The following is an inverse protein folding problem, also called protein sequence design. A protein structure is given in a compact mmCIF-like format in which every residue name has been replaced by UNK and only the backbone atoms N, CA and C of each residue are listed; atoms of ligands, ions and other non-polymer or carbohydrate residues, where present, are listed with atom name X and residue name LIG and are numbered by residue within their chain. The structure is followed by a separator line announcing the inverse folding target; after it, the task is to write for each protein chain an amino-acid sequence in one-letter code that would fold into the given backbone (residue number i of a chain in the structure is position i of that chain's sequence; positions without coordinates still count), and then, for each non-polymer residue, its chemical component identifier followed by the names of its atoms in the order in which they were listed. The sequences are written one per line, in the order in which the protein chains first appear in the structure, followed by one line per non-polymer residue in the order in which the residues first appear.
data_IF_494126174699
#
_entry.id   IF_494126174699
#
_cell.length_a   1.000
_cell.length_b   1.000
_cell.length_c   1.000
_cell.angle_alpha   90.00
_cell.angle_beta   90.00
_cell.angle_gamma   90.00
#
_symmetry.space_group_name_H-M   'P 1'
#
loop_
_entity.id
_entity.type
_entity.pdbx_description
1 polymer ?
#
# COMPACT_ATOMS: atom_id res chain seq x y z
N UNK A 1 32.16 3.63 44.80
CA UNK A 1 32.31 4.50 43.66
C UNK A 1 30.81 5.35 43.57
N UNK A 2 31.25 6.73 43.14
CA UNK A 2 30.34 7.71 42.89
C UNK A 2 31.17 9.03 43.35
N UNK A 3 31.42 10.23 42.96
CA UNK A 3 30.69 10.60 41.67
C UNK A 3 31.15 11.91 41.45
N UNK A 4 31.05 12.15 39.81
CA UNK A 4 31.04 14.01 40.01
C UNK A 4 30.38 14.48 38.54
N UNK A 5 29.78 15.50 38.44
CA UNK A 5 28.67 16.49 37.98
C UNK A 5 30.01 17.80 37.18
N UNK A 6 29.99 18.23 36.01
CA UNK A 6 29.68 19.49 35.53
C UNK A 6 29.30 19.72 34.06
N UNK A 7 28.25 20.83 34.11
CA UNK A 7 27.77 21.35 33.59
C UNK A 7 28.49 22.31 32.57
N UNK A 8 27.92 23.71 31.61
CA UNK A 8 28.06 24.78 30.84
C UNK A 8 28.87 24.18 29.52
N UNK A 9 28.89 25.21 28.47
CA UNK A 9 27.60 26.33 28.33
C UNK A 9 27.76 27.52 27.36
N UNK A 10 27.05 27.81 26.31
CA UNK A 10 26.53 28.84 25.71
C UNK A 10 27.62 29.92 24.69
N UNK A 11 26.49 30.77 24.21
CA UNK A 11 26.80 31.93 22.93
C UNK A 11 27.20 31.47 21.64
N UNK A 12 26.80 32.27 20.98
CA UNK A 12 25.34 33.47 21.15
C UNK A 12 24.56 33.66 19.63
N UNK A 13 23.09 34.20 19.85
CA UNK A 13 22.12 34.28 18.66
C UNK A 13 23.16 35.63 17.96
N UNK A 14 22.15 35.52 16.59
CA UNK A 14 22.14 37.23 16.48
C UNK A 14 20.82 36.78 14.83
N UNK A 15 20.10 37.89 14.96
CA UNK A 15 18.66 38.39 14.55
C UNK A 15 18.64 38.92 13.65
N UNK A 16 18.13 39.01 12.51
CA UNK A 16 17.28 39.26 11.60
C UNK A 16 17.63 41.03 10.95
N UNK A 17 16.55 41.99 10.15
CA UNK A 17 15.94 41.53 9.40
C UNK A 17 15.92 41.47 7.85
N UNK A 18 15.13 41.61 6.52
CA UNK A 18 14.52 42.22 5.81
C UNK A 18 13.47 42.13 4.95
N UNK A 19 12.46 42.81 5.22
CA UNK A 19 10.95 42.59 4.59
C UNK A 19 10.44 41.85 3.28
N UNK A 20 9.49 41.30 3.17
CA UNK A 20 8.08 41.99 2.81
C UNK A 20 7.65 41.91 0.94
N UNK A 21 6.75 40.72 0.67
CA UNK A 21 5.57 40.51 -0.33
C UNK A 21 5.34 41.49 -1.43
N UNK A 22 4.30 41.12 -2.32
CA UNK A 22 3.30 40.30 -2.33
C UNK A 22 2.68 39.33 -3.60
N UNK A 23 2.01 38.79 -3.59
CA UNK A 23 1.36 37.46 -3.89
C UNK A 23 1.03 38.00 -5.73
N UNK A 24 1.05 37.03 -6.52
CA UNK A 24 -0.38 36.93 -7.34
C UNK A 24 -0.75 35.47 -7.70
N UNK A 25 -1.87 34.50 -7.29
CA UNK A 25 -1.98 33.56 -8.84
C UNK A 25 -2.37 32.03 -7.83
N UNK A 26 -3.57 31.94 -7.69
CA UNK A 26 -4.40 30.76 -7.25
C UNK A 26 -3.91 29.85 -8.27
N UNK A 27 -3.66 28.61 -8.29
CA UNK A 27 -3.76 27.17 -9.39
C UNK A 27 -3.85 26.25 -8.22
N UNK A 28 -5.58 25.79 -8.56
CA UNK A 28 -5.53 24.68 -7.89
C UNK A 28 -4.56 23.50 -8.81
N UNK A 29 -3.80 22.79 -8.00
CA UNK A 29 -2.93 21.72 -8.63
C UNK A 29 -3.38 20.41 -8.00
N UNK A 30 -4.07 19.77 -8.32
CA UNK A 30 -4.52 18.25 -7.84
C UNK A 30 -3.10 17.86 -7.69
N UNK A 31 -3.44 18.13 -5.84
CA UNK A 31 -2.19 16.81 -5.42
C UNK A 31 -3.20 15.74 -5.06
N UNK A 32 -2.49 15.14 -6.13
CA UNK A 32 -2.56 13.21 -6.07
C UNK A 32 -1.61 12.69 -7.16
N UNK A 33 -0.03 13.08 -7.58
CA UNK A 33 0.69 12.59 -8.16
C UNK A 33 1.00 11.66 -7.05
N UNK A 34 0.77 10.37 -6.36
CA UNK A 34 1.42 9.69 -5.76
C UNK A 34 3.04 9.45 -6.11
N UNK A 35 4.27 9.89 -5.89
CA UNK A 35 5.39 9.99 -6.28
C UNK A 35 5.65 8.23 -5.94
N UNK A 36 4.93 7.79 -6.84
CA UNK A 36 5.84 6.30 -6.42
C UNK A 36 6.50 6.28 -7.30
N UNK A 37 7.97 5.84 -6.98
CA UNK A 37 9.45 5.99 -7.11
C UNK A 37 9.55 5.72 -8.62
N UNK A 38 10.17 6.58 -9.42
CA UNK A 38 10.38 6.97 -10.59
C UNK A 38 11.23 5.63 -11.41
N UNK A 39 11.71 4.25 -10.59
CA UNK A 39 12.39 2.74 -10.48
C UNK A 39 11.87 1.69 -10.29
N UNK A 40 10.63 1.54 -11.25
CA UNK A 40 9.54 0.52 -10.66
C UNK A 40 10.21 0.06 -12.18
N UNK A 41 10.47 -1.35 -12.65
CA UNK A 41 10.93 -2.20 -13.75
C UNK A 41 9.75 -2.50 -14.62
N UNK A 42 8.22 -1.95 -14.56
CA UNK A 42 7.29 -2.49 -14.94
C UNK A 42 6.72 -1.29 -15.79
N UNK A 43 6.61 -1.10 -16.99
CA UNK A 43 6.10 -0.57 -18.07
C UNK A 43 4.30 -1.01 -18.41
N UNK A 44 3.84 -1.68 -18.34
CA UNK A 44 3.00 -2.13 -18.22
C UNK A 44 2.23 -3.07 -17.66
N UNK A 45 1.00 -2.97 -17.20
CA UNK A 45 0.26 -4.23 -16.19
C UNK A 45 -1.10 -4.09 -16.79
N UNK A 46 -0.99 -5.94 -17.06
CA UNK A 46 -2.11 -6.39 -18.20
C UNK A 46 -2.88 -7.26 -16.62
N UNK A 47 -4.46 -7.37 -17.28
CA UNK A 47 -5.26 -8.16 -16.24
C UNK A 47 -5.75 -8.64 -16.86
N UNK A 48 -6.49 -9.92 -16.38
CA UNK A 48 -6.69 -11.16 -16.76
C UNK A 48 -8.15 -10.81 -16.44
N UNK A 49 -9.05 -10.86 -17.00
CA UNK A 49 -10.79 -10.57 -16.29
C UNK A 49 -11.39 -11.94 -15.34
N UNK A 50 -10.41 -13.10 -15.42
CA UNK A 50 -10.34 -13.72 -14.19
C UNK A 50 -10.14 -13.39 -12.86
N UNK A 51 -9.15 -12.22 -12.83
CA UNK A 51 -8.87 -11.98 -12.06
C UNK A 51 -10.13 -10.78 -11.14
N UNK A 52 -10.43 -9.90 -12.10
CA UNK A 52 -11.64 -9.01 -12.09
C UNK A 52 -12.86 -9.52 -11.36
N UNK A 53 -13.42 -11.41 -12.06
CA UNK A 53 -14.07 -11.65 -11.70
C UNK A 53 -14.07 -12.22 -10.57
N UNK A 54 -12.29 -12.36 -9.79
CA UNK A 54 -12.41 -13.02 -8.60
C UNK A 54 -12.59 -12.02 -7.91
N UNK A 55 -12.19 -10.88 -7.54
CA UNK A 55 -12.17 -10.01 -6.64
C UNK A 55 -13.60 -9.27 -6.84
N UNK A 56 -14.60 -9.79 -7.70
CA UNK A 56 -16.15 -9.22 -7.46
C UNK A 56 -16.61 -10.20 -6.70
N UNK A 57 -16.48 -11.53 -6.98
CA UNK A 57 -17.21 -12.64 -6.27
C UNK A 57 -16.47 -12.29 -4.87
N UNK A 58 -15.32 -12.29 -4.03
CA UNK A 58 -14.64 -11.78 -3.05
C UNK A 58 -15.69 -10.86 -2.30
N UNK A 59 -15.55 -9.80 -2.90
CA UNK A 59 -16.30 -8.52 -2.63
C UNK A 59 -17.54 -9.09 -1.52
N UNK A 60 -18.52 -10.13 -2.84
CA UNK A 60 -20.37 -10.25 -2.16
C UNK A 60 -19.96 -11.20 -1.34
N UNK A 61 -18.99 -11.98 -1.21
CA UNK A 61 -18.51 -13.06 -0.29
C UNK A 61 -18.97 -12.05 1.31
N UNK A 62 -17.50 -11.54 1.23
CA UNK A 62 -17.09 -10.83 2.62
C UNK A 62 -18.33 -10.43 2.78
N UNK A 63 -19.18 -9.23 2.31
CA UNK A 63 -20.05 -8.36 2.46
C UNK A 63 -20.84 -8.59 2.96
N UNK A 64 -21.37 -10.39 2.55
CA UNK A 64 -22.72 -10.95 3.37
C UNK A 64 -22.30 -11.58 4.36
N UNK A 65 -21.31 -12.07 4.81
CA UNK A 65 -20.57 -12.64 6.15
C UNK A 65 -19.93 -12.32 7.07
N UNK A 66 -19.87 -10.58 6.49
CA UNK A 66 -18.78 -9.89 7.66
C UNK A 66 -19.54 -8.52 7.37
N UNK A 67 -19.51 -7.73 8.37
CA UNK A 67 -19.59 -5.80 7.96
C UNK A 67 -18.97 -5.40 7.76
N UNK A 68 -17.85 -6.27 6.84
CA UNK A 68 -16.06 -5.47 6.58
C UNK A 68 -16.41 -4.52 5.24
N UNK A 69 -15.84 -3.34 5.54
CA UNK A 69 -15.97 -1.88 4.95
C UNK A 69 -15.20 -2.32 3.45
N UNK A 70 -13.74 -3.13 3.71
CA UNK A 70 -12.91 -3.00 3.16
C UNK A 70 -12.16 -4.14 2.94
N UNK A 71 -11.95 -5.13 1.27
CA UNK A 71 -11.48 -6.36 1.02
C UNK A 71 -10.18 -6.16 0.63
N UNK A 72 -8.75 -7.49 1.33
CA UNK A 72 -7.97 -7.37 0.77
C UNK A 72 -7.23 -8.43 0.18
N UNK A 73 -6.75 -8.68 -0.75
CA UNK A 73 -6.29 -10.06 -1.54
C UNK A 73 -5.20 -9.63 -2.25
N UNK A 74 -4.36 -10.62 -2.35
CA UNK A 74 -2.97 -11.34 -2.97
C UNK A 74 -3.03 -11.00 -5.15
N UNK A 75 -2.19 -10.38 -5.44
CA UNK A 75 -2.09 -10.94 -6.98
C UNK A 75 -1.18 -11.48 -7.06
N UNK A 76 -1.37 -12.54 -8.03
CA UNK A 76 -0.30 -13.78 -8.71
C UNK A 76 -0.07 -13.14 -9.88
N UNK A 77 0.78 -13.37 -10.83
CA UNK A 77 1.34 -12.96 -11.75
C UNK A 77 2.42 -13.12 -12.28
N UNK A 78 3.06 -13.02 -13.26
CA UNK A 78 4.54 -13.06 -13.81
C UNK A 78 4.75 -11.91 -14.90
N UNK A 79 6.15 -11.34 -14.74
CA UNK A 79 7.04 -10.73 -15.55
C UNK A 79 7.92 -11.02 -16.58
N UNK A 80 7.43 -10.76 -17.59
CA UNK A 80 7.75 -10.82 -18.90
C UNK A 80 9.16 -9.80 -18.94
N UNK A 81 10.07 -10.44 -20.10
CA UNK A 81 11.00 -9.33 -20.31
C UNK A 81 10.90 -8.47 -20.75
N UNK A 82 9.69 -7.90 -21.42
CA UNK A 82 9.63 -6.70 -22.13
C UNK A 82 8.76 -5.72 -20.64
N UNK A 83 9.39 -6.39 -19.81
CA UNK A 83 8.79 -5.22 -18.30
C UNK A 83 7.17 -4.80 -18.44
N UNK A 84 6.80 -5.91 -18.97
CA UNK A 84 4.95 -6.06 -18.56
C UNK A 84 4.59 -7.13 -17.21
N UNK A 85 4.23 -7.16 -16.47
CA UNK A 85 3.67 -7.39 -15.38
C UNK A 85 2.20 -8.13 -15.71
N UNK A 86 2.20 -9.47 -16.32
CA UNK A 86 0.54 -9.96 -16.46
C UNK A 86 -0.20 -10.75 -15.36
N UNK A 87 -1.15 -10.41 -14.53
CA UNK A 87 -1.43 -10.76 -13.73
C UNK A 87 -2.76 -11.97 -13.77
N UNK A 88 -2.51 -12.95 -14.03
CA UNK A 88 -3.03 -13.83 -14.25
C UNK A 88 -3.93 -14.60 -12.77
N UNK A 89 -3.70 -14.37 -11.54
CA UNK A 89 -4.37 -15.01 -10.32
C UNK A 89 -4.85 -14.21 -9.56
N UNK A 90 -5.46 -14.57 -8.45
CA UNK A 90 -5.75 -13.78 -7.66
C UNK A 90 -6.22 -14.37 -6.28
N UNK A 91 -6.01 -14.52 -5.10
CA UNK A 91 -6.89 -14.40 -3.75
C UNK A 91 -7.16 -13.59 -2.87
N UNK A 92 -8.71 -13.95 -2.08
CA UNK A 92 -8.49 -13.17 -0.91
C UNK A 92 -7.83 -13.74 0.18
N UNK A 93 -7.11 -12.82 1.08
CA UNK A 93 -6.58 -13.32 2.29
C UNK A 93 -7.81 -12.40 3.56
N UNK A 94 -8.38 -13.32 4.45
CA UNK A 94 -8.54 -13.14 5.83
C UNK A 94 -7.99 -11.56 6.59
N UNK A 95 -8.89 -10.41 5.95
CA UNK A 95 -8.17 -9.22 6.65
C UNK A 95 -9.46 -9.00 7.95
N UNK A 96 -9.12 -7.96 8.95
CA UNK A 96 -10.37 -7.24 9.71
C UNK A 96 -9.31 -5.74 10.05
N UNK A 97 -10.24 -4.93 10.11
CA UNK A 97 -10.14 -3.69 10.12
C UNK A 97 -11.24 -3.30 11.36
N UNK A 98 -10.31 -2.93 12.54
CA UNK A 98 -11.31 -2.21 13.81
C UNK A 98 -11.78 -1.29 12.88
N UNK A 99 -13.44 -1.46 13.84
CA UNK A 99 -14.39 0.18 12.88
C UNK A 99 -13.79 1.48 13.77
N UNK A 100 -13.65 1.37 14.94
CA UNK A 100 -13.18 2.61 15.78
C UNK A 100 -11.92 3.09 15.52
N UNK A 101 -10.81 2.30 15.23
CA UNK A 101 -9.65 3.03 14.75
C UNK A 101 -8.95 2.00 13.37
N UNK A 102 -9.33 2.76 12.05
CA UNK A 102 -8.27 2.12 10.94
C UNK A 102 -6.84 2.43 10.97
N UNK A 103 -6.19 2.66 11.58
CA UNK A 103 -5.12 2.28 11.88
C UNK A 103 -4.56 0.99 12.07
N UNK A 104 -5.26 0.44 13.34
CA UNK A 104 -5.07 -0.91 13.83
C UNK A 104 -6.01 -1.78 12.73
N UNK A 105 -5.20 -2.66 11.85
CA UNK A 105 -5.30 -3.79 11.00
C UNK A 105 -5.29 -4.98 10.59
N UNK A 106 -5.53 -6.04 10.64
CA UNK A 106 -5.12 -7.74 11.20
C UNK A 106 -5.17 -8.11 9.89
N UNK A 107 -3.73 -8.92 9.63
CA UNK A 107 -4.05 -10.24 8.33
C UNK A 107 -2.98 -11.19 8.52
N UNK A 108 -3.59 -12.18 8.36
CA UNK A 108 -3.39 -13.53 8.34
C UNK A 108 -1.98 -13.79 7.54
N UNK A 109 -1.06 -13.91 8.18
CA UNK A 109 0.52 -14.01 7.25
C UNK A 109 0.63 -15.96 6.94
N UNK A 110 -0.18 -16.42 8.19
CA UNK A 110 0.33 -17.81 8.41
C UNK A 110 -0.56 -18.58 7.22
N UNK A 111 -2.06 -18.12 7.12
CA UNK A 111 -2.62 -18.23 5.76
C UNK A 111 -2.24 -17.87 3.99
N UNK A 112 -1.65 -16.82 4.03
CA UNK A 112 -1.24 -16.20 3.13
C UNK A 112 0.60 -17.01 2.56
N UNK A 113 1.32 -17.85 3.18
CA UNK A 113 2.26 -18.29 3.27
C UNK A 113 2.07 -19.52 2.93
N UNK A 114 1.17 -20.03 3.23
CA UNK A 114 0.03 -21.48 3.28
C UNK A 114 -0.34 -21.49 1.61
N UNK A 115 -1.36 -20.56 1.73
CA UNK A 115 -2.06 -20.96 0.17
C UNK A 115 -0.96 -20.27 -0.65
N UNK A 116 0.32 -19.46 -0.86
CA UNK A 116 0.80 -19.30 -1.58
C UNK A 116 1.85 -20.55 -1.88
N UNK A 117 2.78 -21.43 -0.78
CA UNK A 117 2.74 -22.69 -1.14
C UNK A 117 2.28 -23.42 -2.23
N UNK A 118 1.00 -23.52 -1.83
CA UNK A 118 0.14 -24.37 -2.79
C UNK A 118 -0.06 -24.05 -4.56
N UNK A 119 -0.47 -22.55 -4.47
CA UNK A 119 -0.15 -22.47 -5.82
C UNK A 119 0.65 -22.15 -6.34
N UNK A 120 2.28 -22.02 -5.80
CA UNK A 120 3.64 -22.43 -6.57
C UNK A 120 3.75 -23.49 -6.80
N UNK A 121 3.01 -24.63 -6.36
CA UNK A 121 3.14 -26.12 -6.63
C UNK A 121 2.18 -26.49 -7.66
N UNK A 122 0.91 -26.00 -7.75
CA UNK A 122 0.46 -25.89 -9.07
C UNK A 122 0.72 -25.73 -10.32
N UNK A 123 1.43 -23.80 -9.96
CA UNK A 123 1.59 -23.18 -11.32
C UNK A 123 3.12 -22.27 -10.48
N UNK A 124 4.44 -23.04 -10.90
CA UNK A 124 5.75 -22.30 -10.57
C UNK A 124 5.99 -21.31 -11.47
N UNK A 125 4.97 -20.67 -12.17
CA UNK A 125 5.17 -19.39 -12.74
C UNK A 125 4.68 -18.14 -12.38
N UNK A 126 4.02 -18.81 -11.64
CA UNK A 126 2.88 -17.01 -10.82
C UNK A 126 3.72 -17.01 -9.63
N UNK A 127 4.11 -15.71 -9.38
CA UNK A 127 5.16 -15.14 -8.22
C UNK A 127 3.70 -14.03 -7.52
N UNK A 128 3.99 -13.56 -6.35
CA UNK A 128 3.38 -12.40 -6.00
C UNK A 128 3.75 -11.29 -6.61
N UNK A 129 3.15 -10.68 -7.03
CA UNK A 129 3.22 -9.42 -7.84
C UNK A 129 2.99 -8.22 -6.86
N UNK A 130 1.61 -8.17 -6.38
CA UNK A 130 1.07 -7.23 -5.50
C UNK A 130 -0.19 -7.64 -4.54
N UNK A 131 -0.52 -7.11 -3.97
CA UNK A 131 -1.98 -7.04 -3.73
C UNK A 131 -2.70 -5.95 -4.50
N UNK A 132 -4.25 -6.41 -4.06
CA UNK A 132 -5.37 -5.29 -4.54
C UNK A 132 -6.15 -4.86 -3.38
N UNK A 133 -6.88 -4.10 -2.98
CA UNK A 133 -7.93 -3.30 -2.15
C UNK A 133 -9.31 -2.91 -2.84
N UNK A 134 -10.40 -3.33 -2.11
CA UNK A 134 -11.50 -2.71 -2.57
C UNK A 134 -12.04 -2.19 -1.84
N UNK A 135 -11.77 -0.67 -2.10
CA UNK A 135 -12.37 -0.02 -1.01
C UNK A 135 -12.77 1.44 -1.60
N UNK A 136 -13.77 2.19 -1.11
CA UNK A 136 -14.01 3.71 -1.90
C UNK A 136 -13.54 4.86 -2.40
N UNK A 137 -12.32 4.86 -1.31
CA UNK A 137 -11.14 5.90 -1.55
C UNK A 137 -10.09 5.51 -0.88
N UNK A 138 -9.16 5.86 -1.68
CA UNK A 138 -7.48 5.33 -1.32
C UNK A 138 -7.39 6.01 0.06
N UNK A 139 -7.84 5.22 1.38
CA UNK A 139 -7.08 5.53 2.40
C UNK A 139 -6.08 5.95 2.17
N UNK A 140 -5.28 7.02 2.64
CA UNK A 140 -3.57 7.62 2.68
C UNK A 140 -3.22 6.52 3.44
N UNK A 141 -2.80 5.20 2.76
CA UNK A 141 -1.43 4.83 3.75
C UNK A 141 -0.09 5.10 2.92
N UNK A 142 0.07 6.17 3.69
CA UNK A 142 1.86 6.34 4.03
C UNK A 142 2.01 7.94 4.37
#
# INVERSE_FOLDING_TARGET
MAPHKKDEGSEKASTTPVVEAPIPGGTKTNSCASTVHLNLPVKRVVVHPLVLLSVVDHFNRVSKTQNVKRVVGVLLGSMKADKTLDIANSFAVPFDEDEKDKKTWFLDMDYLETMYAMFYKVAAKEKIVGWYHTGPKLSKCC
#
